data_IF_259691513795
#
_entry.id   IF_259691513795
#
_cell.length_a   1.000
_cell.length_b   1.000
_cell.length_c   1.000
_cell.angle_alpha   90.00
_cell.angle_beta   90.00
_cell.angle_gamma   90.00
#
_symmetry.space_group_name_H-M   'P 1'
#
loop_
_entity.id
_entity.type
_entity.pdbx_description
1 polymer ?
#
# COMPACT_ATOMS: atom_id res chain seq x y z
N UNK A 1 18.23 11.86 -6.45
CA UNK A 1 16.57 11.58 -6.66
C UNK A 1 16.30 11.21 -5.23
N UNK A 2 16.00 11.77 -4.19
CA UNK A 2 15.35 11.13 -3.02
C UNK A 2 14.51 10.05 -3.25
N UNK A 3 14.88 8.95 -3.14
CA UNK A 3 14.78 7.49 -3.06
C UNK A 3 13.19 7.90 -2.58
N UNK A 4 11.96 7.91 -3.09
CA UNK A 4 10.74 7.54 -2.64
C UNK A 4 10.03 6.32 -0.98
N UNK A 5 10.59 6.30 -0.14
CA UNK A 5 10.46 4.86 0.67
C UNK A 5 8.78 4.44 0.49
N UNK A 6 8.58 3.31 -0.08
CA UNK A 6 7.51 2.99 -0.14
C UNK A 6 6.75 1.88 0.76
N UNK A 7 7.25 1.82 1.75
CA UNK A 7 7.04 1.55 3.44
C UNK A 7 6.19 3.25 3.84
N UNK A 8 7.05 4.22 3.67
CA UNK A 8 5.77 5.49 4.26
C UNK A 8 4.77 6.04 3.05
N UNK A 9 5.38 5.77 1.68
CA UNK A 9 3.95 5.52 1.18
C UNK A 9 2.76 5.00 1.34
N UNK A 10 2.81 3.46 1.53
CA UNK A 10 1.54 2.86 2.55
C UNK A 10 1.04 3.22 3.49
N UNK A 11 2.12 3.52 4.27
CA UNK A 11 1.72 4.37 5.46
C UNK A 11 0.69 5.23 5.76
N UNK A 12 1.23 6.25 4.34
CA UNK A 12 0.42 7.71 4.12
C UNK A 12 -0.79 7.13 3.33
N UNK A 13 -0.86 6.26 2.32
CA UNK A 13 -2.47 6.09 1.90
C UNK A 13 -2.89 5.47 2.57
N UNK A 14 -2.75 4.81 3.62
CA UNK A 14 -3.45 4.11 4.44
C UNK A 14 -4.13 5.14 5.56
N UNK A 15 -3.37 6.23 6.01
CA UNK A 15 -3.83 7.61 7.36
C UNK A 15 -4.98 8.00 6.10
N UNK A 16 -4.70 8.20 4.43
CA UNK A 16 -5.58 8.84 3.70
C UNK A 16 -6.70 8.43 3.74
N UNK A 17 -6.70 6.88 3.07
CA UNK A 17 -7.80 6.05 2.35
C UNK A 17 -8.71 5.45 3.60
N UNK A 18 -7.80 5.26 4.90
CA UNK A 18 -8.41 3.65 5.97
C UNK A 18 -8.80 4.77 7.16
N UNK A 19 -8.42 5.53 7.56
CA UNK A 19 -8.29 6.54 8.44
C UNK A 19 -9.38 8.10 8.43
N UNK A 20 -8.96 7.91 6.71
CA UNK A 20 -9.83 9.40 6.53
C UNK A 20 -9.10 10.45 7.22
N UNK A 21 -7.78 11.01 7.04
CA UNK A 21 -6.94 11.68 7.40
C UNK A 21 -7.12 12.49 6.72
N UNK A 22 -7.27 14.26 6.95
CA UNK A 22 -6.89 15.22 6.26
C UNK A 22 -5.33 15.18 5.63
N UNK A 23 -4.31 15.41 4.62
CA UNK A 23 -3.14 15.58 3.82
C UNK A 23 -2.63 15.87 5.53
N UNK A 24 -2.90 17.47 6.12
CA UNK A 24 -1.54 18.00 6.82
C UNK A 24 -2.13 16.76 8.33
N UNK A 25 -3.04 16.18 8.79
CA UNK A 25 -3.16 15.39 9.47
C UNK A 25 -2.51 14.31 9.67
N UNK A 26 -2.43 13.46 8.30
CA UNK A 26 -1.13 12.17 8.11
C UNK A 26 -0.14 12.95 7.70
N UNK A 27 0.43 13.85 7.51
CA UNK A 27 1.83 14.21 7.41
C UNK A 27 2.37 14.30 9.27
N UNK A 28 1.10 15.18 10.08
CA UNK A 28 1.97 15.24 11.14
C UNK A 28 1.88 13.59 12.18
N UNK A 29 0.83 12.61 11.43
CA UNK A 29 0.88 10.92 12.25
C UNK A 29 2.20 10.86 12.02
N UNK A 30 2.36 10.95 10.15
CA UNK A 30 3.36 10.27 9.95
C UNK A 30 5.24 10.47 10.92
N UNK A 31 5.11 11.40 10.94
CA UNK A 31 6.13 12.18 12.46
C UNK A 31 6.08 11.44 13.90
N UNK A 32 5.06 10.33 13.87
CA UNK A 32 4.92 9.59 15.04
C UNK A 32 5.69 8.23 14.38
N UNK A 33 5.56 7.63 13.39
CA UNK A 33 5.20 6.79 12.72
C UNK A 33 7.21 6.21 12.31
N UNK A 34 7.73 7.93 11.79
CA UNK A 34 9.05 7.97 11.40
C UNK A 34 9.44 9.16 11.81
N UNK A 35 10.55 9.25 12.75
CA UNK A 35 11.10 10.55 13.36
C UNK A 35 11.95 11.25 12.44
N UNK A 36 12.90 10.00 11.73
CA UNK A 36 13.85 10.30 10.81
C UNK A 36 13.20 11.07 9.10
N UNK A 37 12.32 10.85 9.31
CA UNK A 37 11.75 11.57 8.16
C UNK A 37 11.59 13.34 8.50
N UNK A 38 12.38 14.51 7.33
CA UNK A 38 11.92 15.90 7.40
C UNK A 38 10.88 15.94 7.13
N UNK A 39 10.37 17.02 7.28
CA UNK A 39 9.17 17.93 6.85
C UNK A 39 8.04 17.83 5.54
N UNK A 40 9.43 17.94 4.75
CA UNK A 40 9.41 18.34 3.36
C UNK A 40 9.09 16.97 2.78
N UNK A 41 10.61 15.85 3.41
CA UNK A 41 9.98 14.41 2.81
C UNK A 41 8.30 13.87 3.43
N UNK A 42 8.52 14.01 4.10
CA UNK A 42 6.85 13.59 4.72
C UNK A 42 6.00 14.54 4.02
N UNK A 43 5.79 15.70 3.54
CA UNK A 43 4.81 16.32 2.65
C UNK A 43 4.89 15.92 1.29
N UNK A 44 5.99 15.49 1.03
CA UNK A 44 6.34 14.21 -0.53
C UNK A 44 5.39 13.17 -0.44
N UNK A 45 5.37 12.29 0.53
CA UNK A 45 5.16 11.26 0.25
C UNK A 45 3.58 10.74 0.43
N UNK A 46 2.81 12.29 1.64
CA UNK A 46 1.51 12.23 1.42
C UNK A 46 1.10 12.69 -0.06
N UNK A 47 1.58 13.66 -0.39
CA UNK A 47 0.85 14.40 -1.47
C UNK A 47 1.07 13.12 -2.74
N UNK A 48 2.35 12.29 -3.05
CA UNK A 48 2.38 11.31 -3.86
C UNK A 48 1.25 10.07 -3.54
N UNK A 49 0.82 10.02 -2.31
CA UNK A 49 -0.29 9.22 -1.58
C UNK A 49 -1.51 9.52 -2.21
N UNK A 50 -1.87 11.02 -1.57
CA UNK A 50 -2.95 11.35 -2.06
C UNK A 50 -3.01 11.88 -3.86
N UNK A 51 -2.32 12.11 -4.31
CA UNK A 51 -2.44 11.98 -6.14
C UNK A 51 -2.75 10.50 -6.82
N UNK A 52 -1.90 9.86 -6.07
CA UNK A 52 -2.06 8.45 -6.55
C UNK A 52 -4.17 7.81 -5.82
N UNK A 53 -4.40 8.17 -4.87
CA UNK A 53 -6.12 7.95 -4.60
C UNK A 53 -7.03 9.12 -5.40
N UNK A 54 -6.24 10.31 -5.59
CA UNK A 54 -7.36 10.97 -6.77
C UNK A 54 -7.37 10.76 -8.05
N UNK A 55 -6.15 10.47 -8.66
CA UNK A 55 -5.62 10.31 -10.41
C UNK A 55 -6.22 9.07 -10.64
N UNK A 56 -6.67 8.26 -9.83
CA UNK A 56 -7.46 6.74 -10.59
C UNK A 56 -6.30 5.50 -10.54
N UNK A 57 -5.10 6.18 -9.95
CA UNK A 57 -3.97 5.27 -9.84
C UNK A 57 -4.16 4.31 -9.12
N UNK A 58 -5.37 3.68 -8.67
CA UNK A 58 -4.99 2.90 -7.86
C UNK A 58 -3.69 2.16 -7.76
N UNK A 59 -2.55 2.82 -6.99
CA UNK A 59 -1.24 1.91 -6.35
C UNK A 59 -1.90 0.34 -6.08
N UNK A 60 -1.83 -0.87 -6.48
CA UNK A 60 -2.73 -1.77 -6.34
C UNK A 60 -1.55 -1.97 -5.66
N UNK A 61 -1.69 -2.05 -4.01
CA UNK A 61 -1.22 -3.00 -3.43
C UNK A 61 -0.61 -4.06 -3.93
N UNK A 62 0.68 -4.27 -4.48
CA UNK A 62 1.26 -5.78 -4.01
C UNK A 62 0.46 -6.55 -2.63
N UNK A 63 -0.73 -7.54 -3.24
CA UNK A 63 -1.46 -8.07 -1.93
C UNK A 63 -0.35 -8.32 -1.05
N UNK A 64 -0.53 -8.34 0.60
CA UNK A 64 0.24 -9.25 1.69
C UNK A 64 -0.62 -10.72 1.51
N UNK A 65 -0.26 -11.83 0.68
CA UNK A 65 -0.49 -12.61 1.47
C UNK A 65 -1.11 -13.09 -0.03
N UNK A 66 -0.92 -14.38 -0.73
CA UNK A 66 -0.41 -15.46 -0.42
C UNK A 66 -0.27 -16.32 0.41
N UNK A 67 -1.57 -16.20 1.70
CA UNK A 67 -1.55 -16.39 2.74
C UNK A 67 -3.43 -16.60 2.94
N UNK A 68 -4.13 -16.15 2.14
CA UNK A 68 -5.85 -16.45 2.10
C UNK A 68 -6.01 -17.03 0.96
N UNK A 69 -5.56 -18.27 0.18
CA UNK A 69 -5.97 -19.32 -0.70
C UNK A 69 -5.77 -20.86 0.09
N UNK A 70 -7.58 -21.03 0.65
CA UNK A 70 -7.91 -22.14 1.20
C UNK A 70 -7.67 -23.41 -0.04
N UNK A 71 -7.34 -22.63 -1.43
CA UNK A 71 -7.51 -23.58 -2.01
C UNK A 71 -6.21 -24.41 -3.05
N UNK A 72 -5.25 -23.97 -2.28
CA UNK A 72 -3.61 -24.17 -2.79
C UNK A 72 -3.53 -25.18 -1.73
N UNK A 73 -4.05 -25.99 -0.88
CA UNK A 73 -3.77 -26.91 -0.35
C UNK A 73 -4.74 -28.34 -0.65
N UNK A 74 -5.47 -28.34 -1.99
CA UNK A 74 -6.58 -29.29 -2.38
C UNK A 74 -6.35 -29.23 -4.11
N UNK A 75 -5.63 -28.35 -4.81
CA UNK A 75 -5.67 -28.36 -5.81
C UNK A 75 -4.61 -29.35 -6.71
N UNK A 76 -3.37 -29.96 -5.80
CA UNK A 76 -2.06 -30.41 -5.70
C UNK A 76 -1.72 -31.84 -6.30
N UNK A 77 -3.76 -32.66 -6.75
CA UNK A 77 -3.88 -33.89 -6.92
C UNK A 77 -4.79 -33.68 -7.74
N UNK A 78 -5.13 -34.23 -8.95
CA UNK A 78 -4.95 -34.87 -9.91
C UNK A 78 -4.55 -34.61 -11.46
N UNK A 79 -3.89 -35.16 -12.08
CA UNK A 79 -3.75 -35.00 -13.46
C UNK A 79 -4.89 -36.44 -13.85
N UNK A 80 -5.61 -36.18 -14.58
CA UNK A 80 -6.08 -37.36 -15.64
C UNK A 80 -7.14 -36.55 -17.06
N UNK A 81 -6.95 -36.10 -17.75
CA UNK A 81 -7.93 -35.78 -18.94
C UNK A 81 -8.71 -37.07 -19.47
N UNK A 82 -9.62 -36.85 -20.32
CA UNK A 82 -10.34 -37.06 -20.98
C UNK A 82 -11.40 -36.29 -21.78
N UNK A 83 -10.97 -36.04 -23.72
CA UNK A 83 -11.92 -35.67 -24.35
C UNK A 83 -13.36 -36.84 -24.60
N UNK A 84 -13.89 -35.66 -25.25
CA UNK A 84 -14.82 -36.74 -26.46
C UNK A 84 -15.26 -35.88 -27.20
#
# INVERSE_FOLDING_TARGET
MATMNTVVLDKAVFLLRDVHQSPSAAQRALKGYFPELGLIERAQHVRAAYDSLHAGRILSRPAPSELSDPSRFAAAHERHGFGD
#
